data_IF_988919813223
#
_entry.id   IF_988919813223
#
_cell.length_a   1.000
_cell.length_b   1.000
_cell.length_c   1.000
_cell.angle_alpha   90.00
_cell.angle_beta   90.00
_cell.angle_gamma   90.00
#
_symmetry.space_group_name_H-M   'P 1'
#
loop_
_entity.id
_entity.type
_entity.pdbx_description
1 polymer ?
#
# COMPACT_ATOMS: atom_id res chain seq x y z
N UNK A 1 -10.97 34.97 -22.34
CA UNK A 1 -10.72 33.37 -22.63
C UNK A 1 -9.28 33.19 -22.16
N UNK A 2 -9.33 32.62 -21.35
CA UNK A 2 -7.90 32.36 -20.38
C UNK A 2 -6.76 31.17 -21.34
N UNK A 3 -6.17 31.98 -21.77
CA UNK A 3 -4.71 31.32 -22.49
C UNK A 3 -4.40 29.96 -21.91
N UNK A 4 -4.77 29.01 -22.68
CA UNK A 4 -4.65 27.51 -21.62
C UNK A 4 -2.64 27.51 -22.42
N UNK A 5 -2.15 27.28 -20.74
CA UNK A 5 -0.70 27.07 -21.24
C UNK A 5 0.31 26.46 -22.02
N UNK A 6 1.13 26.28 -22.79
CA UNK A 6 1.40 25.23 -23.78
C UNK A 6 1.72 23.88 -22.85
N UNK A 7 1.07 22.68 -23.58
CA UNK A 7 1.80 21.29 -22.72
C UNK A 7 3.21 21.02 -23.12
N UNK A 8 3.89 21.76 -22.01
CA UNK A 8 5.18 21.07 -21.94
C UNK A 8 5.40 19.81 -22.65
N UNK A 9 6.21 18.85 -23.38
CA UNK A 9 6.37 17.20 -23.27
C UNK A 9 7.79 17.12 -23.47
N UNK A 10 8.14 16.11 -22.58
CA UNK A 10 9.50 16.33 -22.37
C UNK A 10 9.62 14.19 -23.22
N UNK A 11 11.07 14.22 -24.16
CA UNK A 11 10.69 12.81 -24.56
C UNK A 11 12.12 12.49 -24.44
N UNK A 12 12.06 11.45 -23.17
CA UNK A 12 13.53 10.58 -23.08
C UNK A 12 13.83 9.57 -23.71
N UNK A 13 14.69 9.37 -24.28
CA UNK A 13 15.35 8.21 -25.19
C UNK A 13 15.43 7.17 -24.05
N UNK A 14 15.50 5.97 -23.95
CA UNK A 14 15.78 4.74 -22.93
C UNK A 14 16.51 3.24 -23.61
N UNK A 15 17.32 2.78 -23.32
CA UNK A 15 17.68 1.68 -23.66
C UNK A 15 16.76 0.65 -23.31
N UNK A 16 16.78 -0.62 -23.94
CA UNK A 16 15.96 -1.73 -22.92
C UNK A 16 16.05 -2.14 -21.68
N UNK A 17 17.23 -1.94 -21.23
CA UNK A 17 17.48 -2.16 -19.69
C UNK A 17 17.27 -1.59 -18.91
N UNK A 18 17.36 0.03 -19.31
CA UNK A 18 16.50 1.52 -18.49
C UNK A 18 15.19 1.26 -18.23
N UNK A 19 14.53 0.69 -19.66
CA UNK A 19 13.20 0.62 -19.55
C UNK A 19 12.73 -0.14 -18.94
N UNK A 20 13.48 -1.47 -18.81
CA UNK A 20 13.03 -2.91 -17.82
C UNK A 20 13.00 -2.24 -16.43
N UNK A 21 14.20 -1.62 -15.82
CA UNK A 21 14.42 -0.90 -14.12
C UNK A 21 13.40 0.13 -14.16
N UNK A 22 12.62 0.84 -14.74
CA UNK A 22 11.71 1.94 -14.95
C UNK A 22 10.55 1.14 -14.43
N UNK A 23 10.16 -0.07 -15.25
CA UNK A 23 8.98 -0.52 -15.01
C UNK A 23 9.30 -1.18 -13.79
N UNK A 24 10.20 -2.06 -13.35
CA UNK A 24 10.29 -2.81 -12.31
C UNK A 24 10.03 -1.80 -10.83
N UNK A 25 10.22 -0.37 -11.12
CA UNK A 25 10.22 0.45 -9.79
C UNK A 25 8.89 1.13 -9.93
N UNK A 26 8.46 1.06 -11.29
CA UNK A 26 6.85 1.09 -11.56
C UNK A 26 6.10 0.50 -10.85
N UNK A 27 5.97 -0.82 -10.50
CA UNK A 27 5.63 -2.32 -9.96
C UNK A 27 5.20 -1.75 -8.73
N UNK A 28 6.73 -1.09 -8.49
CA UNK A 28 6.47 -1.15 -6.58
C UNK A 28 5.94 -0.06 -5.93
N UNK A 29 5.43 0.66 -7.25
CA UNK A 29 5.12 1.84 -6.32
C UNK A 29 3.85 2.40 -7.11
N UNK A 30 2.50 3.00 -6.78
CA UNK A 30 1.55 2.96 -6.56
C UNK A 30 1.51 4.58 -8.02
N UNK A 31 2.46 5.18 -8.26
CA UNK A 31 2.74 6.52 -8.93
C UNK A 31 2.45 5.98 -10.85
N UNK A 32 2.33 7.46 -12.00
CA UNK A 32 2.12 6.84 -13.13
C UNK A 32 3.76 7.37 -13.49
N UNK A 33 4.24 6.62 -14.27
CA UNK A 33 5.62 6.86 -15.52
C UNK A 33 6.17 7.96 -15.37
N UNK A 34 4.99 9.06 -16.15
CA UNK A 34 5.43 10.31 -15.88
C UNK A 34 5.81 10.33 -14.56
N UNK A 35 4.44 10.83 -13.15
CA UNK A 35 5.04 11.03 -12.30
C UNK A 35 6.49 10.43 -11.67
N UNK A 36 6.96 9.21 -11.80
CA UNK A 36 8.32 8.84 -11.21
C UNK A 36 9.37 9.31 -11.93
N UNK A 37 9.15 9.81 -13.21
CA UNK A 37 10.29 10.23 -14.16
C UNK A 37 10.19 11.81 -13.20
N UNK A 38 8.87 12.41 -13.74
CA UNK A 38 9.27 14.24 -12.70
C UNK A 38 10.00 14.04 -11.34
N UNK A 39 9.57 12.97 -10.33
CA UNK A 39 9.58 13.35 -8.69
C UNK A 39 11.69 12.65 -9.42
N UNK A 40 11.88 11.70 -9.90
CA UNK A 40 12.91 11.18 -9.99
C UNK A 40 14.08 12.62 -10.48
N UNK A 41 13.58 13.36 -11.25
CA UNK A 41 14.22 14.70 -11.74
C UNK A 41 14.67 16.33 -10.90
N UNK A 42 13.53 16.02 -10.17
CA UNK A 42 13.15 17.01 -9.03
C UNK A 42 13.84 16.49 -7.63
N UNK A 43 14.10 15.26 -7.89
CA UNK A 43 15.13 14.86 -6.66
C UNK A 43 14.17 14.41 -5.07
N UNK A 44 12.80 13.90 -5.71
CA UNK A 44 12.13 14.04 -4.46
C UNK A 44 11.98 12.74 -4.32
N UNK A 45 12.03 12.42 -2.82
CA UNK A 45 11.89 11.42 -2.48
C UNK A 45 10.61 10.14 -2.39
N UNK A 46 10.90 9.30 -3.60
CA UNK A 46 10.22 8.00 -3.85
C UNK A 46 9.65 6.91 -2.91
N UNK A 47 9.00 6.77 -1.90
CA UNK A 47 8.97 5.83 -0.98
C UNK A 47 8.20 4.83 -1.49
N UNK A 48 8.64 3.48 -1.75
CA UNK A 48 8.07 1.78 -1.55
C UNK A 48 7.71 1.83 -0.40
N UNK A 49 6.83 1.36 -0.20
CA UNK A 49 6.05 0.57 1.33
C UNK A 49 5.61 -0.75 0.53
N UNK A 50 5.99 -1.56 0.67
CA UNK A 50 5.66 -2.81 0.48
C UNK A 50 4.56 -3.26 1.06
N UNK A 51 3.69 -4.27 0.74
CA UNK A 51 2.49 -4.60 1.81
C UNK A 51 1.71 -3.84 2.25
N UNK A 52 2.03 -2.24 2.40
CA UNK A 52 0.95 -1.21 2.60
C UNK A 52 -0.49 -1.53 2.42
N UNK A 53 -1.21 -1.50 0.94
CA UNK A 53 -2.41 -1.85 0.55
C UNK A 53 -3.33 -3.23 1.02
N UNK A 54 -1.98 -4.31 1.63
CA UNK A 54 -2.45 -5.64 2.40
C UNK A 54 -3.06 -5.27 3.73
N UNK A 55 -1.60 -4.54 4.22
CA UNK A 55 -2.37 -4.09 5.78
C UNK A 55 -2.98 -3.05 5.86
N UNK A 56 -3.63 -2.12 4.73
CA UNK A 56 -4.49 -1.47 4.70
C UNK A 56 -5.85 -2.29 4.66
N UNK A 57 -6.11 -3.45 4.05
CA UNK A 57 -6.89 -4.41 3.88
C UNK A 57 -7.32 -4.85 5.07
N UNK A 58 -6.02 -5.89 5.67
CA UNK A 58 -6.29 -6.50 6.82
C UNK A 58 -6.36 -5.32 8.10
N UNK A 59 -6.70 -4.37 8.00
CA UNK A 59 -7.13 -3.23 8.96
C UNK A 59 -8.73 -3.36 8.65
N UNK A 60 -9.06 -3.06 7.94
CA UNK A 60 -10.74 -3.23 7.28
C UNK A 60 -11.09 -4.42 7.63
N UNK A 61 -10.69 -5.57 7.27
CA UNK A 61 -10.97 -6.70 7.87
C UNK A 61 -11.27 -7.19 8.96
N UNK A 62 -9.83 -6.67 10.35
CA UNK A 62 -10.13 -6.65 11.45
C UNK A 62 -11.72 -5.88 11.82
N UNK A 63 -11.51 -4.51 11.31
CA UNK A 63 -12.44 -3.42 12.17
C UNK A 63 -14.00 -4.05 11.78
N UNK A 64 -14.47 -5.02 10.62
CA UNK A 64 -15.46 -5.60 10.41
C UNK A 64 -15.48 -6.57 11.24
N UNK A 65 -14.78 -7.36 11.45
CA UNK A 65 -14.70 -8.55 12.38
C UNK A 65 -15.47 -8.05 13.86
N UNK A 66 -14.05 -6.92 14.33
CA UNK A 66 -14.75 -6.07 15.62
C UNK A 66 -16.28 -5.58 15.74
N UNK A 67 -16.86 -5.11 14.69
CA UNK A 67 -18.18 -5.16 15.10
C UNK A 67 -19.25 -6.31 14.42
N UNK A 68 -19.12 -7.29 13.79
CA UNK A 68 -20.10 -8.06 14.20
C UNK A 68 -19.76 -8.88 15.46
N UNK A 69 -18.64 -8.55 15.83
CA UNK A 69 -18.44 -9.48 16.94
C UNK A 69 -18.98 -8.51 18.45
N UNK A 70 -19.31 -6.91 18.11
CA UNK A 70 -20.03 -5.95 18.82
C UNK A 70 -21.73 -6.42 18.82
N UNK A 71 -21.88 -6.87 17.64
CA UNK A 71 -23.36 -6.86 17.54
C UNK A 71 -23.86 -8.37 17.81
N UNK A 72 -22.88 -9.22 18.18
CA UNK A 72 -23.08 -10.46 18.30
C UNK A 72 -23.55 -10.78 19.87
N UNK A 73 -22.16 -9.82 20.74
CA UNK A 73 -22.58 -9.51 22.10
C UNK A 73 -23.57 -8.94 22.71
N UNK A 74 -24.17 -7.62 21.70
CA UNK A 74 -25.84 -7.39 22.07
C UNK A 74 -26.98 -8.31 21.49
N UNK A 75 -26.86 -9.48 20.68
CA UNK A 75 -27.44 -10.21 20.90
C UNK A 75 -27.80 -11.58 21.39
N UNK A 76 -26.33 -11.95 22.08
CA UNK A 76 -26.15 -13.01 23.11
C UNK A 76 -26.45 -14.44 22.24
N UNK A 77 -25.86 -14.00 20.94
CA UNK A 77 -25.29 -14.99 20.05
C UNK A 77 -24.33 -15.88 20.48
N UNK A 78 -24.46 -17.62 20.62
CA UNK A 78 -24.04 -18.41 21.33
C UNK A 78 -22.62 -19.02 20.13
N UNK A 79 -22.46 -18.43 19.03
CA UNK A 79 -21.84 -18.77 17.96
C UNK A 79 -20.14 -18.01 18.04
N UNK A 80 -20.44 -17.09 19.39
CA UNK A 80 -18.96 -16.05 19.56
C UNK A 80 -17.49 -16.53 19.51
N UNK A 81 -17.64 -18.04 19.79
CA UNK A 81 -15.81 -18.30 19.92
C UNK A 81 -15.51 -18.89 18.66
N UNK A 82 -16.25 -18.84 17.64
CA UNK A 82 -15.66 -19.15 15.91
C UNK A 82 -15.42 -17.54 15.82
N UNK A 83 -15.82 -16.62 16.01
CA UNK A 83 -15.83 -15.48 15.76
C UNK A 83 -14.30 -14.87 15.89
N UNK A 84 -14.19 -14.97 17.48
CA UNK A 84 -12.47 -14.42 18.32
C UNK A 84 -11.96 -15.22 17.73
N UNK A 85 -11.49 -16.84 17.30
CA UNK A 85 -10.61 -17.53 16.78
C UNK A 85 -10.55 -16.68 15.50
N UNK A 86 -11.62 -16.20 14.15
CA UNK A 86 -11.03 -15.37 13.03
C UNK A 86 -10.39 -13.99 13.35
N UNK A 87 -10.76 -13.70 14.41
CA UNK A 87 -10.16 -11.68 15.16
C UNK A 87 -8.94 -12.70 15.45
N UNK A 88 -8.43 -13.74 16.08
CA UNK A 88 -7.28 -13.28 16.62
C UNK A 88 -6.55 -13.87 15.29
N UNK A 89 -6.91 -14.74 14.40
CA UNK A 89 -5.75 -15.52 13.40
C UNK A 89 -5.82 -13.63 12.81
N UNK A 90 -6.50 -12.95 12.49
CA UNK A 90 -6.80 -11.62 11.61
C UNK A 90 -5.69 -10.56 12.27
N UNK A 91 -5.59 -10.91 13.75
CA UNK A 91 -4.57 -9.97 14.42
C UNK A 91 -3.17 -10.30 14.12
N UNK A 92 -2.69 -12.14 14.24
CA UNK A 92 -1.67 -12.14 14.22
C UNK A 92 -0.92 -11.93 12.57
N UNK A 93 -2.11 -12.26 11.82
CA UNK A 93 -1.68 -11.72 10.29
C UNK A 93 -0.93 -10.47 10.21
N UNK A 94 -1.95 -9.53 10.67
CA UNK A 94 -1.50 -7.95 10.76
C UNK A 94 -0.67 -7.69 11.45
N UNK A 95 -0.03 -8.34 12.56
CA UNK A 95 0.96 -8.28 13.46
C UNK A 95 2.44 -8.39 12.51
N UNK A 96 2.29 -9.74 11.87
CA UNK A 96 3.36 -9.88 10.55
C UNK A 96 3.80 -8.97 9.64
N UNK A 97 2.72 -8.55 9.26
CA UNK A 97 2.42 -7.11 8.27
C UNK A 97 3.36 -5.96 8.95
N UNK A 98 2.47 -5.77 9.87
CA UNK A 98 3.73 -4.85 10.49
C UNK A 98 4.65 -4.76 10.77
N UNK A 99 5.57 -6.34 11.20
CA UNK A 99 6.57 -6.48 11.53
C UNK A 99 7.42 -6.77 10.02
N UNK A 100 7.13 -6.50 9.05
CA UNK A 100 7.29 -6.71 7.74
C UNK A 100 8.05 -4.52 7.56
N UNK A 101 6.91 -3.92 7.53
CA UNK A 101 6.86 -2.59 7.38
C UNK A 101 8.19 -2.30 8.39
N UNK A 102 8.58 -2.64 9.65
CA UNK A 102 9.27 -1.87 10.28
C UNK A 102 10.54 -2.64 10.21
N UNK A 103 10.65 -3.34 9.85
CA UNK A 103 12.01 -4.22 9.24
C UNK A 103 12.59 -3.46 8.21
N UNK A 104 11.81 -2.80 7.05
CA UNK A 104 12.39 -2.19 6.46
C UNK A 104 12.91 -1.21 6.34
N UNK A 105 12.42 -0.32 7.16
CA UNK A 105 13.11 0.57 7.61
C UNK A 105 14.46 1.17 8.03
N UNK A 106 14.62 0.23 8.88
CA UNK A 106 16.30 -0.24 8.93
C UNK A 106 16.90 -0.57 7.72
N UNK A 107 16.51 -0.75 6.86
CA UNK A 107 17.42 -0.95 5.44
C UNK A 107 17.29 0.59 4.51
N UNK A 108 17.92 1.33 5.25
CA UNK A 108 17.85 2.87 4.75
C UNK A 108 19.41 2.95 4.16
N UNK A 109 19.82 2.56 3.25
CA UNK A 109 21.52 2.80 2.14
C UNK A 109 21.77 4.12 1.74
#
# INVERSE_FOLDING_TARGET
MKKKSPRLQLNIRLTPEQNELIKQKLEQTQISKTQLIIDSINNNPIYIIPNLEQTISQIKYLGNKVNELSNKIETKDENTEKLLQEIQQGCDEFWQLLKSLKQEKQKQV
#
